data_IF_578287742837
#
_entry.id   IF_578287742837
#
_cell.length_a   1.000
_cell.length_b   1.000
_cell.length_c   1.000
_cell.angle_alpha   90.00
_cell.angle_beta   90.00
_cell.angle_gamma   90.00
#
_symmetry.space_group_name_H-M   'P 1'
#
loop_
_entity.id
_entity.type
_entity.pdbx_description
1 polymer ?
#
# COMPACT_ATOMS: atom_id res chain seq x y z
N UNK A 1 -0.91 -15.53 -1.59
CA UNK A 1 -1.35 -14.38 -2.50
C UNK A 1 -0.43 -13.79 -2.19
N UNK A 2 -0.38 -12.33 -2.85
CA UNK A 2 -0.46 -10.96 -2.63
C UNK A 2 -1.31 -10.32 -2.32
N UNK A 3 -1.38 -8.94 -1.34
CA UNK A 3 -3.10 -8.23 -1.41
C UNK A 3 -2.03 -7.31 -1.32
N UNK A 4 -3.31 -6.04 -1.50
CA UNK A 4 -2.29 -4.78 -1.51
C UNK A 4 -3.59 -3.76 -0.66
N UNK A 5 -2.77 -2.79 0.40
CA UNK A 5 -3.66 -2.13 0.79
C UNK A 5 -3.30 -0.70 0.52
N UNK A 6 -4.55 0.73 0.81
CA UNK A 6 -4.22 1.98 0.73
C UNK A 6 -4.61 3.16 1.77
N UNK A 7 -3.88 3.30 1.92
CA UNK A 7 -3.89 4.17 3.30
C UNK A 7 -4.19 5.78 2.63
N UNK A 8 -4.88 6.03 3.34
CA UNK A 8 -4.56 8.17 3.18
C UNK A 8 -5.12 8.60 4.38
N UNK A 9 -3.78 9.46 4.68
CA UNK A 9 -4.00 10.25 5.92
C UNK A 9 -3.83 9.71 7.53
N UNK A 10 -3.25 8.33 7.32
CA UNK A 10 -3.29 7.19 7.96
C UNK A 10 -4.69 6.41 8.18
N UNK A 11 -6.11 6.82 7.26
CA UNK A 11 -7.26 5.82 6.81
C UNK A 11 -6.93 4.76 5.84
N UNK A 12 -7.12 3.90 6.73
CA UNK A 12 -7.78 2.93 5.36
C UNK A 12 -8.69 2.81 4.94
N UNK A 13 -8.04 3.07 2.93
CA UNK A 13 -9.09 3.19 2.19
C UNK A 13 -9.72 2.25 1.56
N UNK A 14 -8.48 1.35 1.52
CA UNK A 14 -8.91 0.06 0.62
C UNK A 14 -7.89 -0.82 1.04
N UNK A 15 -8.59 -2.31 1.16
CA UNK A 15 -7.80 -3.75 1.88
C UNK A 15 -7.92 -4.45 0.97
N UNK A 16 -7.10 -5.53 1.31
CA UNK A 16 -7.38 -7.35 0.03
C UNK A 16 -7.30 -6.78 -1.08
N UNK A 17 -7.22 -5.89 -1.53
CA UNK A 17 -6.66 -5.54 -2.79
C UNK A 17 -6.25 -6.29 -3.57
N UNK A 18 -6.34 -7.13 -4.76
CA UNK A 18 -5.70 -7.39 -5.96
C UNK A 18 -4.85 -6.51 -6.81
N UNK A 19 -3.71 -7.11 -7.24
CA UNK A 19 -2.40 -6.34 -8.19
C UNK A 19 -3.13 -5.30 -9.59
N UNK A 20 -3.96 -5.97 -10.19
CA UNK A 20 -4.92 -5.11 -11.00
C UNK A 20 -5.55 -4.18 -10.48
N UNK A 21 -6.29 -4.55 -9.13
CA UNK A 21 -7.07 -3.83 -8.51
C UNK A 21 -6.72 -2.44 -8.01
N UNK A 22 -5.59 -2.82 -7.54
CA UNK A 22 -3.94 -1.61 -7.17
C UNK A 22 -3.71 -0.68 -7.63
N UNK A 23 -3.33 -1.65 -8.84
CA UNK A 23 -2.98 -0.94 -10.60
C UNK A 23 -4.16 0.31 -11.01
N UNK A 24 -5.22 0.17 -11.11
CA UNK A 24 -6.39 0.61 -11.73
C UNK A 24 -6.78 1.67 -10.58
N UNK A 25 -6.62 1.88 -8.93
CA UNK A 25 -7.28 2.34 -7.82
C UNK A 25 -5.62 3.66 -8.00
N UNK A 26 -4.35 3.08 -7.65
CA UNK A 26 -3.47 3.67 -7.35
C UNK A 26 -3.25 4.39 -8.59
N UNK A 27 -3.25 3.96 -9.72
CA UNK A 27 -3.43 4.64 -11.22
C UNK A 27 -4.13 5.90 -11.19
N UNK A 28 -5.32 5.89 -10.85
CA UNK A 28 -6.55 6.82 -10.82
C UNK A 28 -6.25 8.07 -9.31
N UNK A 29 -5.84 7.24 -8.48
CA UNK A 29 -4.90 8.67 -7.53
C UNK A 29 -3.87 9.59 -7.91
N UNK A 30 -4.14 10.77 -8.38
CA UNK A 30 -3.43 11.63 -8.42
C UNK A 30 -2.35 11.73 -7.26
N UNK A 31 -1.32 10.57 -7.35
CA UNK A 31 -0.25 10.88 -6.60
C UNK A 31 0.25 12.13 -6.25
N UNK A 32 0.48 13.31 -7.66
CA UNK A 32 0.64 14.52 -7.30
C UNK A 32 0.45 15.22 -6.70
N UNK A 33 -1.18 15.18 -6.10
CA UNK A 33 -2.39 16.03 -5.19
C UNK A 33 -1.80 15.95 -3.64
N UNK A 34 -1.90 13.87 -3.77
CA UNK A 34 -1.66 13.27 -2.57
C UNK A 34 -0.46 13.22 -1.66
N UNK A 35 0.24 13.81 -2.68
CA UNK A 35 1.91 13.74 -1.74
C UNK A 35 2.56 12.15 -1.01
N UNK A 36 3.11 12.30 0.17
CA UNK A 36 3.60 11.61 1.21
C UNK A 36 1.97 11.06 2.11
N UNK A 37 0.70 11.86 1.57
CA UNK A 37 -0.62 11.44 2.36
C UNK A 37 -1.22 10.09 1.75
N UNK A 38 -1.04 9.97 0.81
CA UNK A 38 -1.53 8.54 0.31
C UNK A 38 -0.14 7.63 0.38
N UNK A 39 -0.41 6.05 1.00
CA UNK A 39 0.20 5.60 1.40
C UNK A 39 0.01 4.07 0.75
N UNK A 40 0.59 2.70 0.22
CA UNK A 40 1.15 1.66 0.51
C UNK A 40 0.71 0.46 1.07
N UNK A 41 0.45 -0.39 1.41
CA UNK A 41 1.81 -1.49 1.94
C UNK A 41 1.23 -3.19 0.98
N UNK A 42 2.06 -4.01 0.90
CA UNK A 42 1.90 -5.17 0.04
C UNK A 42 2.08 -6.43 1.18
N UNK A 43 1.05 -7.06 1.77
CA UNK A 43 1.14 -8.37 2.30
C UNK A 43 1.08 -9.19 1.47
N UNK A 44 1.85 -9.80 1.57
CA UNK A 44 2.60 -11.12 0.75
C UNK A 44 2.86 -12.06 1.73
N UNK A 45 1.55 -13.26 1.88
CA UNK A 45 1.89 -14.31 3.06
C UNK A 45 3.14 -15.28 2.56
N UNK A 46 4.00 -14.50 2.27
CA UNK A 46 5.52 -15.49 2.59
C UNK A 46 5.87 -14.89 3.57
N UNK A 47 6.21 -16.25 4.87
CA UNK A 47 7.04 -15.69 6.34
C UNK A 47 8.16 -15.16 6.21
N UNK A 48 8.37 -13.99 5.53
CA UNK A 48 9.57 -13.48 5.22
C UNK A 48 9.51 -12.05 6.45
N UNK A 49 10.53 -12.41 7.15
CA UNK A 49 11.04 -11.73 8.40
C UNK A 49 11.35 -10.86 7.69
N UNK A 50 10.84 -9.17 7.66
CA UNK A 50 11.58 -8.11 7.36
C UNK A 50 11.36 -7.22 8.66
N UNK A 51 11.62 -7.35 9.90
CA UNK A 51 12.09 -6.54 10.63
C UNK A 51 12.40 -5.02 9.92
N UNK A 52 11.58 -4.04 10.16
CA UNK A 52 12.26 -2.83 9.72
C UNK A 52 12.96 -2.31 10.63
N UNK A 53 14.68 -2.82 10.36
CA UNK A 53 15.77 -1.88 10.89
C UNK A 53 15.39 -0.39 11.03
N UNK A 54 15.17 -0.27 12.33
CA UNK A 54 15.14 1.47 12.92
C UNK A 54 17.02 1.96 12.20
N UNK A 55 16.59 2.93 11.69
CA UNK A 55 17.94 3.73 11.36
C UNK A 55 18.73 3.88 12.70
N UNK A 56 20.45 3.46 12.26
CA UNK A 56 21.36 3.86 13.33
C UNK A 56 21.96 4.89 12.49
#
# INVERSE_FOLDING_TARGET
MNTYHIYFDGQCLFKNLTESEFDIIYGKIYSSYFGERITYEVITEVPTDKQFEHSY
#
